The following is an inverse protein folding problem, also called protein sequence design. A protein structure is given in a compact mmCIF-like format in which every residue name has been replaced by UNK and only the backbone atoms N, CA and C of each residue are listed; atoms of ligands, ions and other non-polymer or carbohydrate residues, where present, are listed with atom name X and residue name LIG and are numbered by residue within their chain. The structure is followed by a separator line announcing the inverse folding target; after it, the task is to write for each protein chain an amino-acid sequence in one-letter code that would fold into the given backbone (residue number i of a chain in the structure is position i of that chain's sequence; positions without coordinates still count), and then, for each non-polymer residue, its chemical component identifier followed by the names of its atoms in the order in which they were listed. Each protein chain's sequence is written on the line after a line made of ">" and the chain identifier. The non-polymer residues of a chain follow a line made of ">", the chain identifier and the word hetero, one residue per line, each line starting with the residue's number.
data_IF_670895401418
#
_entry.id   IF_670895401418
#
_cell.length_a   1.000
_cell.length_b   1.000
_cell.length_c   1.000
_cell.angle_alpha   90.00
_cell.angle_beta   90.00
_cell.angle_gamma   90.00
#
_symmetry.space_group_name_H-M   'P 1'
#
loop_
_entity.id
_entity.type
_entity.pdbx_description
1 polymer ?
#
# COMPACT_ATOMS: atom_id res chain seq x y z
N UNK A 1 23.03 -40.21 30.98
CA UNK A 1 22.58 -39.12 32.59
C UNK A 1 21.88 -38.06 31.82
N UNK A 2 20.53 -37.69 31.66
CA UNK A 2 19.84 -36.89 31.10
C UNK A 2 19.49 -36.11 32.31
N UNK A 3 19.26 -34.59 32.08
CA UNK A 3 18.00 -34.09 32.54
C UNK A 3 17.97 -33.45 31.18
N UNK A 4 16.88 -33.26 30.02
CA UNK A 4 15.25 -33.17 30.82
C UNK A 4 15.22 -32.17 31.65
N UNK A 5 14.66 -30.66 30.44
CA UNK A 5 14.03 -29.52 30.67
C UNK A 5 13.02 -29.42 29.64
N UNK A 6 11.99 -29.67 30.23
CA UNK A 6 10.42 -29.15 30.13
C UNK A 6 10.03 -27.63 30.01
N UNK A 7 9.42 -27.17 29.15
CA UNK A 7 8.78 -25.52 29.84
C UNK A 7 7.92 -25.66 28.76
N UNK A 8 6.65 -25.56 29.31
CA UNK A 8 5.06 -25.54 28.98
C UNK A 8 4.98 -24.12 28.99
N UNK A 9 3.56 -23.86 28.18
CA UNK A 9 2.69 -22.50 28.29
C UNK A 9 3.11 -21.15 27.07
N UNK A 10 2.16 -20.73 26.58
CA UNK A 10 0.80 -20.46 26.65
C UNK A 10 -0.17 -20.33 24.88
N UNK A 11 -1.34 -20.96 25.58
CA UNK A 11 -2.19 -20.66 24.22
C UNK A 11 -2.84 -18.88 25.01
N UNK A 12 -2.67 -18.17 23.58
CA UNK A 12 -4.21 -16.89 23.70
C UNK A 12 -4.33 -17.19 22.51
N UNK A 13 -5.79 -17.38 22.58
CA UNK A 13 -6.71 -17.56 20.82
C UNK A 13 -7.08 -15.83 21.03
N UNK A 14 -7.11 -15.08 20.38
CA UNK A 14 -8.51 -14.31 20.13
C UNK A 14 -9.31 -14.52 18.93
N UNK A 15 -10.69 -15.22 18.86
CA UNK A 15 -11.35 -15.18 17.53
C UNK A 15 -12.28 -14.05 17.95
N UNK A 16 -11.86 -12.97 16.77
CA UNK A 16 -12.35 -11.63 16.49
C UNK A 16 -13.85 -12.10 15.42
N UNK A 17 -14.72 -12.70 15.98
CA UNK A 17 -15.93 -12.52 15.08
C UNK A 17 -16.30 -11.20 14.63
N UNK A 18 -16.75 -10.71 13.60
CA UNK A 18 -17.24 -9.23 12.88
C UNK A 18 -17.96 -9.68 11.50
N UNK A 19 -19.34 -11.24 11.89
CA UNK A 19 -19.87 -10.69 10.67
C UNK A 19 -21.23 -9.73 10.02
N UNK A 20 -20.61 -8.83 9.44
CA UNK A 20 -21.54 -7.83 8.78
C UNK A 20 -21.84 -8.33 7.62
N UNK A 21 -23.42 -8.97 7.22
CA UNK A 21 -23.74 -8.91 6.30
C UNK A 21 -24.58 -8.08 5.88
N UNK A 22 -23.92 -6.72 4.80
CA UNK A 22 -24.63 -5.81 3.91
C UNK A 22 -25.35 -6.58 3.21
N UNK A 23 -26.52 -6.31 3.09
CA UNK A 23 -27.65 -7.05 2.18
C UNK A 23 -27.51 -5.60 0.64
N UNK A 24 -27.18 -6.53 -0.41
CA UNK A 24 -27.63 -5.69 -1.74
C UNK A 24 -28.64 -5.59 -1.93
N UNK A 25 -29.58 -4.35 -2.33
CA UNK A 25 -31.04 -4.33 -3.15
C UNK A 25 -30.41 -4.35 -4.56
N UNK A 26 -31.25 -5.40 -5.30
CA UNK A 26 -30.96 -5.68 -6.56
C UNK A 26 -31.02 -4.35 -7.72
N UNK A 27 -29.81 -4.02 -8.45
CA UNK A 27 -30.08 -3.26 -10.04
C UNK A 27 -31.04 -3.57 -10.47
N UNK A 28 -32.26 -2.87 -10.35
CA UNK A 28 -33.42 -3.23 -11.57
C UNK A 28 -33.41 -2.58 -12.60
N UNK A 29 -33.37 -3.54 -13.99
CA UNK A 29 -32.97 -3.29 -15.15
C UNK A 29 -33.33 -1.48 -15.84
N UNK A 30 -32.91 -0.70 -16.54
CA UNK A 30 -33.28 -0.05 -17.22
C UNK A 30 -33.43 -0.40 -18.62
N UNK A 31 -34.44 -0.41 -19.15
CA UNK A 31 -35.13 -1.10 -20.64
C UNK A 31 -34.60 -0.33 -21.34
N UNK A 32 -33.72 -0.33 -22.38
CA UNK A 32 -33.42 0.79 -23.66
C UNK A 32 -35.09 0.64 -24.32
N UNK A 33 -35.78 1.89 -24.60
CA UNK A 33 -36.37 2.03 -25.78
C UNK A 33 -36.15 3.81 -26.14
N UNK A 34 -35.85 4.34 -27.56
CA UNK A 34 -36.53 4.98 -28.36
C UNK A 34 -37.16 6.39 -27.94
N UNK A 35 -36.06 6.76 -28.68
CA UNK A 35 -36.36 8.82 -29.60
C UNK A 35 -37.73 8.18 -30.38
N UNK A 36 -39.02 9.09 -29.96
CA UNK A 36 -40.02 9.35 -30.88
C UNK A 36 -40.95 10.51 -30.01
N UNK A 37 -41.65 11.36 -31.09
CA UNK A 37 -42.03 12.25 -31.42
C UNK A 37 -43.40 12.37 -31.10
N UNK A 38 -43.86 13.27 -30.01
CA UNK A 38 -45.91 13.75 -30.41
C UNK A 38 -45.90 14.79 -29.13
N UNK A 39 -47.02 16.01 -29.63
CA UNK A 39 -47.29 16.96 -28.74
C UNK A 39 -48.43 16.58 -28.06
N UNK A 40 -48.77 16.83 -26.99
CA UNK A 40 -50.32 16.47 -26.14
C UNK A 40 -50.68 17.41 -25.14
N UNK A 41 -51.48 18.46 -25.26
CA UNK A 41 -52.25 19.31 -24.07
C UNK A 41 -52.40 18.60 -22.84
N UNK A 42 -52.31 19.31 -22.16
CA UNK A 42 -52.98 19.20 -20.48
C UNK A 42 -52.77 18.92 -19.27
N UNK A 43 -52.27 19.05 -18.35
CA UNK A 43 -52.29 19.15 -17.50
C UNK A 43 -51.40 19.41 -16.29
N UNK A 44 -51.92 20.46 -15.29
CA UNK A 44 -51.19 20.99 -14.37
C UNK A 44 -50.71 19.79 -13.35
N UNK A 45 -49.47 19.31 -13.24
CA UNK A 45 -49.32 18.44 -12.10
C UNK A 45 -47.80 19.71 -11.19
N UNK A 46 -48.45 20.21 -10.09
CA UNK A 46 -46.99 20.82 -9.35
C UNK A 46 -45.95 19.63 -9.06
N UNK A 47 -45.08 19.39 -9.68
CA UNK A 47 -44.11 19.03 -9.64
C UNK A 47 -42.91 19.14 -8.33
N UNK A 48 -43.23 18.83 -6.94
CA UNK A 48 -42.66 18.48 -6.01
C UNK A 48 -41.35 18.19 -6.52
N UNK A 49 -40.30 18.85 -7.04
CA UNK A 49 -38.76 19.38 -6.89
C UNK A 49 -38.72 18.35 -5.38
N UNK A 50 -37.75 16.54 -5.98
CA UNK A 50 -37.71 16.01 -4.61
C UNK A 50 -36.27 17.26 -3.86
N UNK A 51 -36.38 18.06 -3.08
CA UNK A 51 -35.28 18.73 -2.60
C UNK A 51 -34.30 17.46 -2.23
N UNK A 52 -33.30 17.29 -2.61
CA UNK A 52 -31.67 16.03 -2.60
C UNK A 52 -31.29 17.14 -1.58
N UNK A 53 -31.57 16.76 -0.44
CA UNK A 53 -30.55 17.37 0.91
C UNK A 53 -29.53 16.69 0.80
N UNK A 54 -28.14 17.90 0.88
CA UNK A 54 -26.92 17.37 0.53
C UNK A 54 -26.40 16.37 1.28
N UNK A 55 -26.05 15.34 1.08
CA UNK A 55 -25.75 14.31 2.03
C UNK A 55 -24.43 14.83 2.78
N UNK A 56 -24.30 14.51 4.00
CA UNK A 56 -23.11 15.72 4.48
C UNK A 56 -21.76 14.81 3.60
N UNK A 57 -20.70 16.18 3.29
CA UNK A 57 -19.64 15.19 2.89
C UNK A 57 -18.72 14.67 3.93
N UNK A 58 -18.30 13.14 3.69
CA UNK A 58 -17.62 12.51 5.17
C UNK A 58 -16.41 13.06 5.85
N UNK A 59 -16.46 13.62 6.82
CA UNK A 59 -15.38 14.53 7.27
C UNK A 59 -14.17 13.74 7.10
N UNK A 60 -12.75 14.27 6.77
CA UNK A 60 -11.64 13.37 6.28
C UNK A 60 -11.49 12.98 7.83
N UNK A 61 -11.10 11.53 7.95
CA UNK A 61 -10.92 11.03 8.99
C UNK A 61 -9.08 11.25 8.76
N UNK A 62 -8.78 12.10 10.36
CA UNK A 62 -7.05 12.50 10.30
C UNK A 62 -6.43 11.10 9.80
N UNK A 63 -5.44 11.57 8.65
CA UNK A 63 -4.51 10.41 8.40
C UNK A 63 -3.56 10.39 9.02
N UNK A 64 -3.53 9.08 10.12
CA UNK A 64 -2.81 8.60 10.97
C UNK A 64 -1.56 9.02 10.21
N UNK A 65 -0.33 9.52 10.60
CA UNK A 65 0.84 9.71 10.60
C UNK A 65 1.29 8.23 10.86
N UNK A 66 2.34 7.64 10.25
CA UNK A 66 2.86 6.54 10.40
C UNK A 66 3.76 6.93 12.02
N UNK A 67 4.31 5.86 12.71
CA UNK A 67 5.07 6.01 13.84
C UNK A 67 6.49 5.36 13.46
N UNK A 68 7.72 5.37 13.55
CA UNK A 68 8.61 4.91 12.81
C UNK A 68 8.98 3.55 13.75
N UNK A 69 9.38 2.51 13.37
CA UNK A 69 9.88 0.83 13.66
C UNK A 69 10.58 1.21 14.50
N UNK A 70 11.75 1.55 14.54
CA UNK A 70 12.78 2.40 15.62
C UNK A 70 13.34 3.22 15.22
N UNK A 71 14.72 3.38 15.93
CA UNK A 71 15.72 4.50 15.59
C UNK A 71 16.52 4.70 13.57
N UNK A 72 16.31 3.69 13.54
CA UNK A 72 17.20 3.96 12.13
C UNK A 72 16.07 4.07 11.15
N UNK A 73 14.79 3.77 11.65
CA UNK A 73 13.69 4.28 10.14
C UNK A 73 13.18 5.56 10.95
N UNK A 74 13.20 6.40 12.32
CA UNK A 74 13.59 7.73 12.46
C UNK A 74 14.52 8.46 11.63
N UNK A 75 15.16 7.77 11.92
CA UNK A 75 16.62 8.64 11.01
C UNK A 75 16.29 9.17 9.59
N UNK A 76 15.95 7.78 8.86
CA UNK A 76 15.45 7.55 7.98
C UNK A 76 14.17 8.33 7.53
N UNK A 77 13.44 9.02 8.04
CA UNK A 77 12.69 10.02 8.43
C UNK A 77 13.19 11.24 8.02
N UNK A 78 13.73 12.13 9.18
CA UNK A 78 14.56 12.94 9.24
C UNK A 78 14.80 13.11 7.94
N UNK A 79 15.68 12.39 7.38
CA UNK A 79 16.07 12.03 5.59
C UNK A 79 15.49 12.56 4.55
N UNK A 80 13.76 12.69 5.13
CA UNK A 80 12.78 12.89 4.02
C UNK A 80 13.03 12.04 2.66
N UNK A 81 11.78 12.11 1.63
CA UNK A 81 12.23 12.53 0.35
C UNK A 81 12.63 13.15 -0.65
N UNK A 82 13.58 13.71 0.19
CA UNK A 82 14.37 15.07 -1.31
C UNK A 82 14.54 15.03 -2.62
N UNK A 83 15.30 13.26 -2.38
CA UNK A 83 15.83 12.80 -3.69
C UNK A 83 14.92 11.64 -3.45
N UNK A 84 14.53 11.23 -4.84
CA UNK A 84 14.11 9.66 -5.09
C UNK A 84 15.32 8.84 -5.23
N UNK A 85 15.52 7.67 -4.17
CA UNK A 85 16.99 7.12 -4.33
C UNK A 85 16.04 5.88 -5.57
N UNK A 86 17.40 5.58 -6.21
CA UNK A 86 17.32 4.71 -6.91
C UNK A 86 17.42 3.46 -6.04
N UNK A 87 16.72 2.34 -6.69
CA UNK A 87 16.77 0.83 -6.16
C UNK A 87 18.20 0.17 -6.25
N UNK A 88 18.88 0.11 -5.64
CA UNK A 88 20.62 -0.95 -5.79
C UNK A 88 21.31 0.54 -6.06
N UNK A 89 21.56 1.77 -5.84
CA UNK A 89 22.33 2.71 -5.58
C UNK A 89 22.75 2.73 -4.42
N UNK A 90 24.34 2.56 -4.15
CA UNK A 90 25.13 2.37 -3.03
C UNK A 90 26.13 3.21 -2.96
N UNK A 91 26.23 4.09 -1.79
CA UNK A 91 27.33 5.31 -1.30
C UNK A 91 28.49 4.37 -0.75
N UNK A 92 29.61 4.30 -1.20
CA UNK A 92 30.37 3.83 -0.50
C UNK A 92 30.63 2.36 -0.19
N UNK A 93 29.31 1.47 -1.05
CA UNK A 93 29.22 0.38 -0.66
C UNK A 93 27.99 0.46 0.39
N UNK A 94 27.52 1.38 1.14
CA UNK A 94 26.76 0.77 2.07
C UNK A 94 24.85 1.72 1.10
N UNK A 95 23.72 0.85 1.94
CA UNK A 95 22.80 1.03 1.19
C UNK A 95 22.27 2.53 1.49
N UNK A 96 21.58 3.70 1.40
CA UNK A 96 20.77 4.63 1.57
C UNK A 96 19.79 3.71 2.52
N UNK A 97 19.71 5.13 3.72
CA UNK A 97 18.66 4.50 4.32
C UNK A 97 17.49 5.48 3.82
N UNK A 98 15.95 4.54 4.03
CA UNK A 98 14.63 4.41 3.48
C UNK A 98 13.76 5.13 4.49
N UNK A 99 12.92 5.32 4.40
CA UNK A 99 11.55 5.76 5.79
C UNK A 99 11.15 4.48 4.55
N UNK A 100 9.80 3.65 5.54
CA UNK A 100 8.38 3.60 5.20
C UNK A 100 7.80 4.51 5.91
N UNK A 101 7.38 5.47 5.31
CA UNK A 101 5.85 6.47 4.82
C UNK A 101 4.84 5.56 5.27
N UNK A 102 5.04 4.49 5.74
CA UNK A 102 3.55 3.98 6.28
C UNK A 102 2.76 3.51 5.19
N UNK A 103 1.37 2.48 5.50
CA UNK A 103 0.03 2.20 4.24
C UNK A 103 0.31 3.47 3.78
N UNK A 104 -0.22 3.46 2.42
CA UNK A 104 -0.98 4.57 1.47
C UNK A 104 -2.16 4.08 1.23
N UNK A 105 -2.82 4.99 0.41
CA UNK A 105 -3.65 4.48 -0.98
C UNK A 105 -2.78 4.04 -1.94
N UNK A 106 -3.06 2.83 -3.09
CA UNK A 106 -2.20 2.15 -3.73
C UNK A 106 -0.83 1.74 -3.18
N UNK A 107 -0.36 1.75 -1.86
CA UNK A 107 0.43 1.39 -1.54
C UNK A 107 0.43 0.18 0.36
N UNK A 108 -0.73 -0.49 -0.20
CA UNK A 108 -1.58 -1.16 1.48
C UNK A 108 -0.87 -2.36 1.58
N UNK A 109 0.06 -3.16 0.55
CA UNK A 109 1.26 -3.86 1.26
C UNK A 109 2.19 -3.86 2.20
N UNK A 110 2.26 -5.42 2.26
CA UNK A 110 3.28 -5.30 3.74
C UNK A 110 4.40 -4.97 3.33
N UNK A 111 5.39 -4.44 4.22
CA UNK A 111 6.90 -3.80 4.39
C UNK A 111 7.18 -5.39 5.97
N UNK A 112 8.04 -5.47 5.12
CA UNK A 112 9.88 -6.43 5.93
C UNK A 112 10.86 -5.68 5.98
N UNK A 113 10.73 -5.57 7.67
CA UNK A 113 11.96 -4.80 7.98
C UNK A 113 13.28 -6.41 8.00
N UNK A 114 14.71 -5.59 8.26
CA UNK A 114 15.39 -6.00 8.84
C UNK A 114 16.05 -6.37 10.42
N UNK A 115 16.93 -7.09 10.97
CA UNK A 115 17.37 -6.72 11.92
C UNK A 115 18.01 -5.50 12.42
N UNK A 116 18.31 -4.49 11.63
CA UNK A 116 19.38 -3.30 11.82
C UNK A 116 18.17 -2.42 11.74
N UNK A 117 16.82 -2.75 11.65
CA UNK A 117 15.71 -1.87 11.09
C UNK A 117 15.45 -0.92 9.74
N UNK A 118 16.53 -1.66 8.87
CA UNK A 118 15.89 -1.18 7.90
C UNK A 118 14.96 -1.70 7.65
N UNK A 119 14.06 -1.37 5.85
CA UNK A 119 13.28 -1.46 5.54
C UNK A 119 14.16 -2.50 4.11
N UNK A 120 13.34 -4.18 4.02
CA UNK A 120 13.90 -5.29 3.31
C UNK A 120 13.27 -5.07 1.70
N UNK A 121 11.81 -5.97 2.27
CA UNK A 121 10.91 -6.17 1.25
C UNK A 121 9.65 -5.47 0.99
N UNK A 122 8.73 -5.73 0.49
CA UNK A 122 7.53 -4.94 0.16
C UNK A 122 6.68 -5.92 -0.69
N UNK A 123 5.52 -7.01 -0.20
CA UNK A 123 4.63 -7.58 -0.54
C UNK A 123 3.43 -7.05 -1.09
N UNK A 124 3.25 -6.92 -2.29
CA UNK A 124 2.05 -6.66 -2.97
C UNK A 124 0.77 -6.25 -2.44
N UNK A 125 0.34 -5.71 -2.16
CA UNK A 125 -1.25 -5.72 -2.43
C UNK A 125 -2.36 -5.46 -3.78
N UNK A 126 -3.15 -6.20 -3.15
CA UNK A 126 -4.54 -5.64 -4.63
C UNK A 126 -4.48 -4.53 -4.57
N UNK A 127 -4.41 -3.93 -5.84
CA UNK A 127 -4.83 -2.30 -6.39
C UNK A 127 -3.43 -1.55 -5.93
N UNK A 128 -2.89 -2.25 -5.15
CA UNK A 128 -1.37 -1.02 -5.06
C UNK A 128 -0.26 -0.79 -6.91
N UNK A 129 0.23 0.30 -6.63
CA UNK A 129 0.55 1.22 -7.81
C UNK A 129 2.08 0.99 -7.65
N UNK A 130 2.81 1.11 -8.17
CA UNK A 130 4.44 0.99 -8.49
C UNK A 130 4.70 2.34 -8.00
N UNK A 131 4.00 3.48 -8.23
CA UNK A 131 3.78 5.05 -8.20
C UNK A 131 4.04 5.24 -6.25
N UNK A 132 2.83 4.46 -5.65
CA UNK A 132 2.94 5.02 -4.60
C UNK A 132 3.31 4.43 -4.01
N UNK A 133 3.48 3.20 -4.52
CA UNK A 133 4.71 2.24 -3.43
C UNK A 133 6.10 2.90 -3.98
N UNK A 134 6.59 3.48 -4.13
CA UNK A 134 8.23 4.47 -4.68
C UNK A 134 7.69 5.33 -3.67
N UNK A 135 6.96 5.72 -3.51
CA UNK A 135 6.18 7.07 -2.69
C UNK A 135 6.53 6.77 -1.15
N UNK A 136 6.31 5.61 -0.89
CA UNK A 136 5.74 5.26 0.39
C UNK A 136 7.29 4.65 0.64
N UNK A 137 8.16 4.47 0.16
CA UNK A 137 9.76 4.23 0.79
C UNK A 137 10.65 5.10 0.26
N UNK A 138 10.37 6.19 -0.49
CA UNK A 138 11.39 7.43 -1.34
C UNK A 138 11.95 6.45 -2.35
N UNK A 139 11.87 5.63 -2.79
CA UNK A 139 12.15 4.91 -3.93
C UNK A 139 11.61 5.69 -5.93
N UNK A 140 12.67 5.51 -6.37
CA UNK A 140 12.22 5.95 -8.09
C UNK A 140 11.38 4.60 -8.39
N UNK A 141 10.11 4.86 -8.87
CA UNK A 141 8.93 3.45 -8.95
C UNK A 141 9.91 2.81 -10.37
N UNK A 142 10.55 3.25 -11.40
CA UNK A 142 10.77 2.92 -12.64
C UNK A 142 12.04 2.08 -12.05
N UNK A 143 13.42 2.42 -11.42
CA UNK A 143 14.19 1.87 -10.96
C UNK A 143 13.67 0.69 -9.91
N UNK A 144 12.54 0.69 -9.08
CA UNK A 144 12.05 -0.24 -8.23
C UNK A 144 11.43 -1.82 -9.68
N UNK A 145 10.71 -1.37 -10.30
CA UNK A 145 10.18 -2.09 -11.51
C UNK A 145 11.46 -2.58 -12.04
N UNK A 146 12.46 -2.53 -12.61
CA UNK A 146 13.43 -2.77 -13.45
C UNK A 146 14.43 -3.61 -12.65
N UNK A 147 14.61 -3.50 -10.92
CA UNK A 147 15.77 -4.16 -9.82
C UNK A 147 15.01 -5.30 -9.45
N UNK A 148 13.60 -5.46 -9.92
CA UNK A 148 12.73 -6.31 -9.51
C UNK A 148 12.45 -7.05 -10.76
N UNK A 149 12.66 -6.87 -11.57
CA UNK A 149 12.65 -7.79 -13.07
C UNK A 149 11.04 -7.63 -13.28
N UNK A 150 10.37 -6.45 -12.96
CA UNK A 150 9.00 -6.53 -12.86
C UNK A 150 8.94 -5.77 -14.52
N UNK A 151 7.95 -5.78 -15.39
CA UNK A 151 7.51 -5.13 -16.37
C UNK A 151 6.78 -3.99 -15.86
N UNK A 152 6.92 -2.70 -16.82
CA UNK A 152 6.02 -2.18 -16.47
C UNK A 152 4.62 -2.36 -16.37
N UNK A 153 3.43 -1.65 -15.63
CA UNK A 153 1.89 -1.77 -15.55
C UNK A 153 1.55 -3.56 -15.00
N UNK A 154 2.85 -4.46 -14.83
CA UNK A 154 2.23 -5.75 -14.48
C UNK A 154 2.87 -6.00 -13.10
N UNK A 155 2.34 -5.15 -12.57
CA UNK A 155 2.68 -5.22 -10.60
C UNK A 155 1.51 -5.95 -10.57
N UNK A 156 1.38 -7.08 -9.87
CA UNK A 156 0.43 -8.10 -9.00
C UNK A 156 -0.01 -8.19 -7.46
N UNK A 157 -0.88 -8.70 -7.04
CA UNK A 157 -0.66 -9.13 -5.64
C UNK A 157 0.13 -10.32 -5.31
N UNK A 158 0.75 -9.96 -4.09
CA UNK A 158 2.18 -11.38 -3.57
C UNK A 158 3.00 -11.36 -4.09
N UNK A 159 3.47 -10.43 -4.83
CA UNK A 159 4.60 -9.81 -5.55
C UNK A 159 5.11 -9.56 -4.14
N UNK A 160 6.49 -10.56 -4.17
CA UNK A 160 7.65 -9.70 -2.73
C UNK A 160 8.82 -8.87 -3.90
N UNK A 161 8.78 -7.58 -3.47
CA UNK A 161 9.70 -6.40 -4.17
C UNK A 161 10.68 -6.08 -2.91
N UNK A 162 12.18 -6.26 -3.49
CA UNK A 162 12.77 -5.54 -3.32
C UNK A 162 12.87 -4.45 -3.09
N UNK A 163 12.64 -3.81 -1.98
CA UNK A 163 13.21 -2.62 -1.61
C UNK A 163 14.18 -1.21 -1.21
N UNK A 164 15.06 -2.46 -0.26
CA UNK A 164 16.15 -2.19 0.02
C UNK A 164 17.41 -3.06 0.07
N UNK A 165 17.93 -3.81 -0.93
CA UNK A 165 18.74 -4.70 -2.10
C UNK A 165 20.10 -4.65 -0.75
N UNK A 166 20.41 -5.90 -0.66
CA UNK A 166 21.92 -5.58 0.31
C UNK A 166 23.00 -5.01 -0.56
N UNK A 167 23.97 -4.77 -0.91
CA UNK A 167 24.78 -4.42 -1.44
C UNK A 167 25.94 -5.22 -1.92
N UNK A 168 26.08 -5.19 -3.50
CA UNK A 168 26.58 -7.21 -3.96
C UNK A 168 28.16 -6.68 -2.66
N UNK A 169 28.84 -7.83 -2.89
CA UNK A 169 30.11 -8.40 -2.21
C UNK A 169 30.88 -7.59 -2.96
N UNK A 170 31.87 -6.54 -1.81
CA UNK A 170 33.00 -6.06 -2.35
C UNK A 170 33.94 -6.82 -3.31
N UNK A 171 34.74 -6.39 -4.76
CA UNK A 171 35.62 -7.09 -5.04
C UNK A 171 36.42 -7.38 -4.27
N UNK A 172 37.22 -8.11 -3.85
CA UNK A 172 38.01 -8.82 -3.08
C UNK A 172 39.52 -7.99 -3.45
N UNK A 173 40.38 -6.96 -3.07
CA UNK A 173 41.55 -6.87 -4.10
C UNK A 173 42.26 -7.85 -3.78
N UNK A 174 42.92 -8.10 -5.33
CA UNK A 174 43.66 -9.21 -5.62
C UNK A 174 44.86 -8.55 -5.03
N UNK A 175 45.84 -9.45 -3.87
CA UNK A 175 46.58 -9.31 -3.38
C UNK A 175 47.93 -9.65 -4.43
N UNK A 176 48.35 -8.83 -4.85
CA UNK A 176 49.30 -8.95 -5.91
C UNK A 176 50.93 -8.72 -5.27
#
# INVERSE_FOLDING_TARGET
>A
MKPAAKITTGIAGVAVAGLVALAVPAFIAIGHTAGGVAQGLGNTMDTLEPSVEPTPEPTPEPTRQPTPHDAKQAAAWEIGCDDFVTVGDYVNGERPPRPDRGASEYASGTATYREDGSVATYTVAAGDSGMSIGERFCVDYITLYIFNRVPQGTLQPDMVLKINPEPPPRPQASED
#
